data_IF_336206868440
#
_entry.id   IF_336206868440
#
_cell.length_a   1.000
_cell.length_b   1.000
_cell.length_c   1.000
_cell.angle_alpha   90.00
_cell.angle_beta   90.00
_cell.angle_gamma   90.00
#
_symmetry.space_group_name_H-M   'P 1'
#
loop_
_entity.id
_entity.type
_entity.pdbx_description
1 polymer ?
#
# COMPACT_ATOMS: atom_id res chain seq x y z
N UNK A 1 -4.74 21.88 24.21
CA UNK A 1 -5.60 21.00 23.56
C UNK A 1 -6.36 20.34 24.34
N UNK A 2 -7.84 20.78 23.15
CA UNK A 2 -9.11 20.15 23.70
C UNK A 2 -8.92 18.14 23.96
N UNK A 3 -9.24 17.74 25.10
CA UNK A 3 -9.42 16.32 25.06
C UNK A 3 -9.71 15.47 23.68
N UNK A 4 -11.09 16.30 23.12
CA UNK A 4 -11.56 16.18 21.60
C UNK A 4 -10.79 15.98 20.41
N UNK A 5 -9.47 16.83 20.49
CA UNK A 5 -8.90 16.77 19.31
C UNK A 5 -8.03 15.27 19.53
N UNK A 6 -7.27 15.14 21.07
CA UNK A 6 -6.70 14.16 21.29
C UNK A 6 -6.98 12.97 21.15
N UNK A 7 -8.43 12.70 21.34
CA UNK A 7 -9.01 11.33 21.03
C UNK A 7 -9.30 11.08 19.75
N UNK A 8 -9.59 12.35 18.53
CA UNK A 8 -9.63 12.18 17.18
C UNK A 8 -7.99 11.93 16.61
N UNK A 9 -7.12 12.48 17.01
CA UNK A 9 -5.85 11.25 16.61
C UNK A 9 -5.58 10.22 16.68
N UNK A 10 -6.27 9.57 18.30
CA UNK A 10 -5.75 8.43 18.67
C UNK A 10 -6.66 7.93 17.33
N UNK A 11 -7.91 7.79 17.40
CA UNK A 11 -9.18 7.07 16.79
C UNK A 11 -8.26 7.09 14.98
N UNK A 12 -7.87 8.26 14.69
CA UNK A 12 -7.36 8.00 13.34
C UNK A 12 -5.95 7.54 13.17
N UNK A 13 -5.26 7.55 13.75
CA UNK A 13 -3.81 7.11 13.69
C UNK A 13 -3.65 5.74 12.74
N UNK A 14 -4.09 4.95 12.91
CA UNK A 14 -4.70 3.29 12.51
C UNK A 14 -5.05 3.46 11.12
N UNK A 15 -6.41 4.73 10.63
CA UNK A 15 -6.47 4.35 9.42
C UNK A 15 -5.11 5.70 8.43
N UNK A 16 -4.84 6.31 9.44
CA UNK A 16 -4.08 7.14 8.18
C UNK A 16 -2.41 6.61 8.02
N UNK A 17 -2.09 5.67 9.09
CA UNK A 17 -0.72 4.45 9.05
C UNK A 17 -0.89 3.76 7.35
N UNK A 18 -2.36 3.26 8.07
CA UNK A 18 -2.79 2.06 6.59
C UNK A 18 -2.86 2.84 5.48
N UNK A 19 -3.16 4.05 4.95
CA UNK A 19 -3.05 4.80 4.12
C UNK A 19 -1.73 5.19 3.72
N UNK A 20 -1.06 5.85 4.35
CA UNK A 20 0.53 6.05 4.22
C UNK A 20 1.54 5.08 3.88
N UNK A 21 1.23 4.03 4.74
CA UNK A 21 1.82 2.37 4.04
C UNK A 21 1.73 2.29 3.25
N UNK A 22 0.12 1.95 2.32
CA UNK A 22 -0.33 1.92 1.25
C UNK A 22 0.33 2.40 -0.04
N UNK A 23 0.16 3.62 0.50
CA UNK A 23 0.66 4.99 -1.03
C UNK A 23 2.32 4.86 -0.62
N UNK A 24 3.40 4.88 0.39
CA UNK A 24 4.44 4.61 0.34
C UNK A 24 5.53 3.36 0.41
N UNK A 25 4.43 2.12 0.42
CA UNK A 25 5.20 1.34 0.77
C UNK A 25 5.93 0.83 1.40
N UNK A 26 6.47 1.91 2.64
CA UNK A 26 6.94 1.52 3.65
C UNK A 26 5.86 2.19 4.93
N UNK A 27 6.64 0.78 5.60
CA UNK A 27 5.75 0.92 7.22
C UNK A 27 6.63 2.75 8.00
N UNK A 28 7.96 2.56 8.01
CA UNK A 28 8.83 3.72 8.34
C UNK A 28 8.41 4.80 7.98
N UNK A 29 8.01 4.98 6.87
CA UNK A 29 7.99 6.45 6.10
C UNK A 29 6.81 6.62 6.40
N UNK A 30 5.66 5.61 6.63
CA UNK A 30 4.54 6.29 6.80
C UNK A 30 4.17 6.43 8.46
N UNK A 31 5.22 6.08 9.44
CA UNK A 31 5.13 6.07 10.76
C UNK A 31 5.79 7.72 10.62
N UNK A 32 6.90 8.65 10.26
CA UNK A 32 7.34 9.45 9.61
C UNK A 32 6.52 10.52 9.01
N UNK A 33 5.72 9.96 8.35
CA UNK A 33 4.79 11.03 7.85
C UNK A 33 3.37 11.15 8.52
N UNK A 34 3.08 10.18 9.58
CA UNK A 34 1.87 10.47 10.40
C UNK A 34 2.30 10.83 11.93
N UNK A 35 3.45 11.09 12.20
CA UNK A 35 4.30 11.88 13.45
C UNK A 35 4.16 13.86 12.46
N UNK A 36 4.72 13.79 11.24
CA UNK A 36 4.50 15.27 11.31
C UNK A 36 3.20 15.67 11.35
N UNK A 37 2.27 14.91 10.50
CA UNK A 37 0.89 15.61 10.23
C UNK A 37 0.13 15.67 11.49
N UNK A 38 0.69 15.18 12.79
CA UNK A 38 0.21 15.26 13.87
C UNK A 38 0.43 16.73 14.85
N UNK A 39 2.24 16.56 14.51
CA UNK A 39 2.92 17.91 14.87
C UNK A 39 2.56 19.36 14.17
N UNK A 40 2.10 19.38 12.55
CA UNK A 40 1.65 20.37 11.88
C UNK A 40 0.09 20.46 12.60
N UNK A 41 -1.01 19.53 12.77
CA UNK A 41 -1.77 19.92 13.68
C UNK A 41 -2.00 20.78 14.84
N UNK A 42 -0.78 20.16 15.72
CA UNK A 42 -0.78 20.68 16.98
C UNK A 42 -0.10 22.71 16.85
N UNK A 43 0.53 22.70 15.74
CA UNK A 43 1.42 24.05 15.70
C UNK A 43 0.58 24.60 14.78
N UNK A 44 -0.02 24.32 13.31
CA UNK A 44 -0.88 25.30 12.60
C UNK A 44 -2.19 25.08 12.90
N UNK A 45 -2.94 24.11 13.14
CA UNK A 45 -4.17 23.41 13.49
C UNK A 45 -5.07 24.33 14.44
N UNK A 46 -4.57 25.45 14.88
CA UNK A 46 -5.48 26.49 15.73
C UNK A 46 -6.71 27.12 15.67
N UNK A 47 -6.73 27.04 13.71
CA UNK A 47 -7.75 27.72 13.28
C UNK A 47 -8.23 26.57 12.62
N UNK A 48 -8.28 25.54 12.91
CA UNK A 48 -9.22 24.24 12.33
C UNK A 48 -10.38 24.20 13.22
N UNK A 49 -11.45 23.92 12.78
CA UNK A 49 -12.98 24.24 13.56
C UNK A 49 -12.55 22.90 14.11
N UNK A 50 -13.49 22.33 15.43
CA UNK A 50 -13.30 21.31 16.50
C UNK A 50 -14.13 19.87 15.85
N UNK A 51 -14.81 20.32 14.54
CA UNK A 51 -15.47 19.35 13.70
C UNK A 51 -14.59 17.99 12.98
N UNK A 52 -15.05 16.73 14.31
CA UNK A 52 -14.02 16.11 13.43
C UNK A 52 -13.97 15.02 11.98
N UNK A 53 -14.80 15.25 11.38
CA UNK A 53 -15.02 15.22 9.83
C UNK A 53 -14.18 16.00 9.36
N UNK A 54 -13.76 17.53 9.41
CA UNK A 54 -13.23 18.44 8.85
C UNK A 54 -11.83 18.60 9.31
N UNK A 55 -10.86 17.95 10.28
CA UNK A 55 -10.08 17.79 11.45
C UNK A 55 -9.47 16.27 9.91
N UNK A 56 -10.61 15.53 10.18
CA UNK A 56 -9.93 14.32 9.79
C UNK A 56 -9.59 14.69 7.92
N UNK A 57 -10.44 15.22 7.55
CA UNK A 57 -10.36 15.71 6.06
C UNK A 57 -8.76 15.99 5.93
N UNK A 58 -8.42 17.25 6.65
CA UNK A 58 -7.03 17.85 6.81
C UNK A 58 -6.19 17.04 6.94
N UNK A 59 -6.19 16.24 8.25
CA UNK A 59 -5.19 15.02 8.21
C UNK A 59 -4.86 14.13 6.84
N UNK A 60 -5.63 13.74 6.56
CA UNK A 60 -5.65 12.72 5.14
C UNK A 60 -5.17 14.19 4.02
N UNK A 61 -5.10 15.30 3.87
CA UNK A 61 -4.25 16.10 2.86
C UNK A 61 -2.82 16.22 3.47
N UNK A 62 -2.52 16.49 4.93
CA UNK A 62 -1.48 16.47 5.26
C UNK A 62 -0.91 15.29 5.09
N UNK A 63 -0.83 14.21 5.11
CA UNK A 63 -0.56 12.20 4.64
C UNK A 63 -0.23 12.55 3.85
N UNK A 64 -1.28 13.27 3.05
CA UNK A 64 -1.05 13.00 1.28
C UNK A 64 0.14 13.89 0.62
N UNK A 65 0.08 15.09 1.10
CA UNK A 65 0.86 15.61 0.63
C UNK A 65 2.29 15.47 1.17
N UNK A 66 2.56 15.13 1.90
CA UNK A 66 3.85 14.45 2.42
C UNK A 66 4.18 13.10 1.83
N UNK A 67 3.65 12.31 1.61
CA UNK A 67 3.54 11.02 0.97
C UNK A 67 3.88 11.15 -0.47
N UNK A 68 3.31 11.79 -0.98
CA UNK A 68 3.23 12.55 -2.59
C UNK A 68 4.63 12.95 -2.39
N UNK A 69 5.05 13.74 -1.96
CA UNK A 69 6.19 14.27 -1.96
C UNK A 69 7.52 13.25 -1.46
N UNK A 70 7.14 12.24 -0.91
CA UNK A 70 8.16 11.51 -0.44
C UNK A 70 8.03 10.51 -1.97
N UNK A 71 7.02 10.02 -2.57
CA UNK A 71 7.27 9.50 -3.75
C UNK A 71 7.86 10.13 -4.91
N UNK A 72 7.73 11.52 -5.01
CA UNK A 72 8.54 12.16 -6.21
C UNK A 72 9.77 12.08 -5.79
N UNK A 73 10.18 11.73 -4.76
CA UNK A 73 11.65 11.92 -4.61
C UNK A 73 12.52 10.49 -4.54
N UNK A 74 11.83 9.41 -4.82
CA UNK A 74 12.01 8.14 -4.64
C UNK A 74 11.63 7.37 -6.14
N UNK A 75 11.28 8.09 -6.99
CA UNK A 75 10.75 7.57 -8.17
C UNK A 75 10.00 6.00 -8.64
N UNK A 76 9.77 6.02 -9.27
CA UNK A 76 8.65 5.14 -10.02
C UNK A 76 9.79 3.25 -10.02
N UNK A 77 8.91 2.22 -9.65
CA UNK A 77 9.43 1.29 -9.80
C UNK A 77 9.37 0.42 -11.25
N UNK A 78 10.57 0.00 -11.53
CA UNK A 78 10.60 -0.33 -13.01
C UNK A 78 10.16 -2.08 -13.06
N UNK A 79 10.21 -2.43 -14.11
CA UNK A 79 10.52 -4.04 -14.06
C UNK A 79 12.06 -4.49 -13.61
N UNK A 80 13.07 -3.41 -14.10
CA UNK A 80 14.72 -4.06 -13.82
C UNK A 80 14.61 -3.67 -12.21
N UNK A 81 13.87 -3.67 -11.34
CA UNK A 81 14.02 -3.13 -10.39
C UNK A 81 13.00 -4.06 -9.86
N UNK A 82 12.32 -4.94 -10.00
CA UNK A 82 12.19 -6.41 -9.47
C UNK A 82 12.51 -7.35 -9.83
N UNK A 83 13.35 -7.62 -11.10
CA UNK A 83 14.84 -8.52 -11.34
C UNK A 83 15.28 -8.65 -10.50
N UNK A 84 16.28 -7.10 -9.86
CA UNK A 84 17.38 -6.88 -8.91
C UNK A 84 17.24 -7.47 -7.76
N UNK A 85 16.03 -6.84 -7.46
CA UNK A 85 15.32 -7.08 -6.23
C UNK A 85 15.38 -8.67 -5.69
N UNK A 86 14.82 -9.40 -7.31
CA UNK A 86 15.09 -10.77 -7.27
C UNK A 86 15.80 -11.07 -6.37
N UNK A 87 17.47 -11.08 -7.46
CA UNK A 87 18.29 -11.62 -7.05
C UNK A 87 19.00 -11.46 -5.51
N UNK A 88 18.67 -10.23 -4.56
CA UNK A 88 19.13 -9.64 -3.89
C UNK A 88 18.59 -10.70 -2.52
N UNK A 89 16.78 -10.97 -2.88
CA UNK A 89 16.00 -11.98 -2.03
C UNK A 89 16.51 -13.03 -2.08
N UNK A 90 17.31 -14.13 -3.29
CA UNK A 90 17.72 -15.05 -3.51
C UNK A 90 18.89 -15.64 -2.43
N UNK A 91 19.70 -14.42 -2.19
CA UNK A 91 21.10 -14.44 -1.67
C UNK A 91 20.83 -14.56 -0.50
N UNK A 92 19.67 -13.81 0.30
CA UNK A 92 19.42 -13.67 1.51
C UNK A 92 18.74 -15.28 2.51
N UNK A 93 19.91 -15.50 2.73
CA UNK A 93 19.50 -16.46 3.39
C UNK A 93 18.72 -16.69 4.95
N UNK A 94 18.25 -15.69 5.46
CA UNK A 94 17.57 -15.59 5.78
C UNK A 94 15.98 -15.27 5.87
N UNK A 95 15.88 -14.78 4.90
CA UNK A 95 15.10 -14.06 4.06
C UNK A 95 14.37 -15.56 3.36
N UNK A 96 15.18 -16.92 2.80
CA UNK A 96 14.77 -18.20 2.27
C UNK A 96 14.38 -18.93 3.18
N UNK A 97 15.46 -18.82 4.22
CA UNK A 97 14.72 -19.64 5.57
C UNK A 97 13.05 -19.48 6.25
N UNK A 98 12.91 -18.50 5.96
CA UNK A 98 11.69 -17.75 6.80
C UNK A 98 10.58 -18.19 5.27
N UNK A 99 11.09 -18.15 4.41
CA UNK A 99 10.32 -18.22 3.10
C UNK A 99 9.99 -19.88 3.11
N UNK A 100 11.08 -20.59 3.34
CA UNK A 100 10.91 -21.63 3.56
C UNK A 100 9.69 -22.43 4.43
N UNK A 101 10.16 -21.75 5.85
CA UNK A 101 9.50 -22.09 6.96
C UNK A 101 7.95 -22.25 6.91
N UNK A 102 7.75 -20.94 6.25
CA UNK A 102 6.41 -20.34 5.98
C UNK A 102 5.27 -21.27 5.32
N UNK A 103 6.05 -22.25 4.15
CA UNK A 103 5.10 -23.22 3.45
C UNK A 103 4.48 -24.24 4.05
N UNK A 104 4.99 -24.46 5.62
CA UNK A 104 4.26 -25.53 6.28
C UNK A 104 2.85 -25.15 6.98
N UNK A 105 2.82 -23.41 7.43
CA UNK A 105 2.43 -22.85 8.50
C UNK A 105 1.16 -22.71 8.37
N UNK A 106 -0.18 -22.97 9.61
CA UNK A 106 -1.10 -22.78 9.75
C UNK A 106 -1.61 -21.79 9.43
N UNK A 107 -0.54 -20.73 9.42
CA UNK A 107 -1.06 -19.12 9.24
C UNK A 107 -0.83 -18.72 7.64
N UNK A 108 -1.14 -19.89 7.00
CA UNK A 108 -0.43 -19.56 5.29
C UNK A 108 -1.30 -18.98 4.70
N UNK A 109 -2.73 -18.89 5.09
CA UNK A 109 -4.21 -17.98 4.55
C UNK A 109 -4.13 -16.69 4.91
N UNK A 110 -3.51 -16.44 6.07
CA UNK A 110 -3.28 -14.96 6.66
C UNK A 110 -2.32 -14.19 5.99
N UNK A 111 -1.10 -15.42 5.53
CA UNK A 111 0.42 -14.56 5.15
C UNK A 111 0.35 -13.97 3.63
N UNK A 112 -1.02 -15.29 2.88
CA UNK A 112 -1.01 -15.13 1.81
C UNK A 112 -2.39 -14.19 1.13
N UNK A 113 -3.15 -13.19 2.42
CA UNK A 113 -3.99 -12.61 2.29
C UNK A 113 -3.07 -10.85 2.50
N UNK A 114 -2.51 -11.25 2.98
CA UNK A 114 -1.04 -9.53 3.69
C UNK A 114 -0.31 -9.78 2.38
N UNK A 115 0.16 -10.78 1.69
CA UNK A 115 0.90 -10.58 0.42
C UNK A 115 0.10 -10.13 -0.69
N UNK A 116 -1.11 -9.82 -0.73
CA UNK A 116 -2.19 -9.44 -1.76
C UNK A 116 -2.23 -7.76 -1.77
N UNK A 117 -2.19 -7.59 0.18
CA UNK A 117 -1.98 -6.16 0.27
C UNK A 117 -0.84 -5.29 0.03
N UNK A 118 0.20 -6.46 0.45
CA UNK A 118 1.65 -5.75 -0.29
C UNK A 118 2.05 -5.48 -1.85
N UNK A 119 1.52 -6.49 -2.19
CA UNK A 119 1.71 -6.51 -4.09
C UNK A 119 0.53 -5.44 -4.51
N UNK A 120 -0.44 -5.06 -3.82
CA UNK A 120 -1.08 -4.04 -4.26
C UNK A 120 -0.31 -2.66 -4.22
N UNK A 121 0.29 -2.38 -3.19
CA UNK A 121 1.36 -1.22 -2.54
C UNK A 121 2.09 -1.28 -3.73
N UNK A 122 2.49 -2.16 -3.41
CA UNK A 122 4.07 -2.43 -4.39
C UNK A 122 3.50 -2.24 -6.13
N UNK A 123 2.21 -2.95 -6.66
CA UNK A 123 1.68 -2.52 -8.59
C UNK A 123 1.70 -0.77 -8.11
N UNK A 124 1.14 -0.57 -7.12
CA UNK A 124 0.27 0.91 -7.08
C UNK A 124 2.08 1.87 -7.24
N UNK A 125 3.23 1.51 -6.84
CA UNK A 125 4.38 2.69 -6.89
C UNK A 125 4.33 2.73 -8.59
N UNK A 126 3.94 1.81 -9.68
CA UNK A 126 4.20 2.05 -10.96
C UNK A 126 3.57 2.89 -11.65
N UNK A 127 2.15 3.30 -11.02
CA UNK A 127 1.13 4.82 -10.71
C UNK A 127 1.66 5.84 -10.58
N UNK A 128 1.47 7.41 -11.21
CA UNK A 128 1.83 8.83 -10.50
C UNK A 128 1.43 8.60 -9.52
N UNK A 129 1.66 9.32 -8.45
CA UNK A 129 1.16 9.79 -7.00
C UNK A 129 -0.27 10.11 -6.60
N UNK A 130 -0.58 10.77 -7.48
CA UNK A 130 -1.79 11.53 -7.57
C UNK A 130 -2.98 10.07 -7.73
N UNK A 131 -2.35 9.33 -8.92
CA UNK A 131 -3.25 8.42 -9.44
C UNK A 131 -3.71 7.35 -8.29
N UNK A 132 -1.88 6.76 -7.57
CA UNK A 132 -1.94 6.32 -6.26
C UNK A 132 -3.08 6.72 -5.15
N UNK A 133 -3.06 7.77 -4.95
CA UNK A 133 -3.79 8.26 -3.41
C UNK A 133 -4.91 8.75 -3.98
N UNK A 134 -5.23 8.66 -5.15
CA UNK A 134 -7.35 8.84 -5.69
C UNK A 134 -7.34 7.85 -5.53
N UNK A 135 -6.85 6.20 -5.63
CA UNK A 135 -6.92 5.28 -6.00
C UNK A 135 -7.54 4.68 -4.29
N UNK A 136 -6.31 4.92 -3.68
CA UNK A 136 -6.24 4.80 -2.25
C UNK A 136 -7.51 4.97 -1.41
N UNK A 137 -7.52 6.25 -1.53
CA UNK A 137 -8.47 6.80 -0.68
C UNK A 137 -10.23 6.73 -1.25
N UNK A 138 -10.70 6.46 -2.45
CA UNK A 138 -11.35 6.22 -2.92
C UNK A 138 -12.02 4.85 -3.14
N UNK A 139 -11.29 3.57 -3.20
CA UNK A 139 -11.66 2.47 -2.96
C UNK A 139 -11.56 1.28 -1.83
N UNK A 140 -10.12 1.62 -0.84
CA UNK A 140 -9.57 1.56 -0.05
C UNK A 140 -10.40 2.27 1.17
N UNK A 141 -10.27 3.31 1.51
CA UNK A 141 -10.71 4.20 2.57
C UNK A 141 -12.16 4.94 2.91
N UNK A 142 -12.56 4.57 1.10
CA UNK A 142 -14.49 5.15 1.20
C UNK A 142 -14.61 6.36 0.79
N UNK A 143 -13.81 6.97 1.23
CA UNK A 143 -14.00 8.77 0.30
C UNK A 143 -14.72 8.96 -0.62
N UNK A 144 -15.98 10.05 -0.93
CA UNK A 144 -16.34 10.36 -1.75
C UNK A 144 -15.41 11.34 -2.92
N UNK A 145 -16.04 11.37 -3.98
CA UNK A 145 -15.18 11.76 -5.07
C UNK A 145 -14.80 13.05 -4.85
N UNK A 146 -15.47 13.92 -3.86
CA UNK A 146 -15.38 15.56 -3.67
C UNK A 146 -14.55 15.76 -1.95
N UNK A 147 -14.98 14.65 -1.13
CA UNK A 147 -13.83 14.29 -0.28
C UNK A 147 -12.14 14.08 -0.58
N UNK A 148 -12.20 12.90 -1.19
CA UNK A 148 -10.37 12.51 -1.61
C UNK A 148 -10.41 14.38 -2.63
N UNK A 149 -11.05 14.83 -3.80
CA UNK A 149 -10.77 16.03 -4.01
C UNK A 149 -10.36 17.31 -3.08
N UNK A 150 -11.01 17.16 -2.21
CA UNK A 150 -10.36 18.35 -1.04
C UNK A 150 -9.04 17.82 -0.25
N UNK A 151 -8.72 16.41 -0.04
CA UNK A 151 -7.07 15.80 0.36
C UNK A 151 -6.49 15.92 -0.91
N UNK A 152 -6.37 16.17 -1.56
CA UNK A 152 -6.00 16.24 -3.11
C UNK A 152 -5.45 17.30 -3.86
N UNK A 153 -6.54 18.48 -3.16
CA UNK A 153 -6.06 19.99 -3.95
C UNK A 153 -6.67 19.86 -5.24
N UNK A 154 -7.40 19.09 -5.52
CA UNK A 154 -7.89 18.57 -6.54
C UNK A 154 -9.21 18.62 -7.07
N UNK A 155 -10.21 18.93 -8.55
CA UNK A 155 -11.29 18.73 -8.87
C UNK A 155 -11.94 17.10 -8.28
N UNK A 156 -13.21 17.21 -7.95
CA UNK A 156 -13.68 15.64 -8.13
C UNK A 156 -13.64 15.24 -9.50
N UNK A 157 -13.54 15.54 -10.14
CA UNK A 157 -13.59 15.44 -12.36
C UNK A 157 -12.62 14.60 -12.31
N UNK A 158 -11.44 15.43 -11.75
CA UNK A 158 -9.84 15.08 -11.78
C UNK A 158 -9.81 13.71 -11.01
N UNK A 159 -10.48 13.75 -9.85
CA UNK A 159 -10.44 12.37 -8.77
C UNK A 159 -10.66 10.80 -10.00
N UNK A 160 -12.06 11.52 -10.21
CA UNK A 160 -12.74 10.39 -10.48
C UNK A 160 -11.95 10.07 -12.15
N UNK A 161 -11.23 10.66 -12.86
CA UNK A 161 -10.10 10.32 -13.93
C UNK A 161 -9.10 9.61 -13.49
N UNK A 162 -8.61 10.35 -12.10
CA UNK A 162 -7.14 9.52 -11.94
C UNK A 162 -7.32 8.05 -11.34
N UNK A 163 -9.11 7.90 -10.55
CA UNK A 163 -9.14 6.96 -10.03
C UNK A 163 -9.38 5.73 -11.36
N UNK A 164 -9.86 5.81 -12.36
CA UNK A 164 -10.01 5.13 -13.77
C UNK A 164 -8.55 4.79 -14.58
N UNK A 165 -8.34 5.90 -14.31
CA UNK A 165 -6.63 5.38 -15.18
C UNK A 165 -5.93 4.13 -14.20
N UNK A 166 -6.21 4.47 -12.81
CA UNK A 166 -5.25 3.78 -12.03
C UNK A 166 -5.87 2.18 -12.09
N UNK A 167 -7.11 2.16 -11.57
CA UNK A 167 -7.44 0.97 -12.19
C UNK A 167 -6.82 -0.17 -13.43
N UNK A 168 -7.08 0.98 -14.90
CA UNK A 168 -7.00 0.51 -15.92
C UNK A 168 -5.36 0.20 -15.96
N UNK A 169 -4.28 0.90 -15.60
CA UNK A 169 -3.07 0.95 -15.09
C UNK A 169 -2.57 -0.67 -14.63
N UNK A 170 -3.54 -0.57 -13.42
CA UNK A 170 -3.48 -1.82 -12.43
C UNK A 170 -3.15 -3.08 -12.98
N UNK A 171 -4.89 -3.13 -13.74
CA UNK A 171 -4.84 -3.97 -14.29
C UNK A 171 -3.91 -5.00 -15.31
N UNK A 172 -3.24 -3.78 -15.88
CA UNK A 172 -2.38 -3.78 -17.16
C UNK A 172 -1.38 -4.46 -16.44
N UNK A 173 -0.97 -4.17 -15.70
CA UNK A 173 0.80 -3.92 -14.84
C UNK A 173 0.60 -5.90 -14.16
N UNK A 174 -0.82 -5.76 -13.57
CA UNK A 174 -1.06 -7.72 -12.88
C UNK A 174 -1.08 -8.78 -14.05
N UNK A 175 -1.48 -8.16 -15.40
CA UNK A 175 -1.39 -9.10 -16.84
C UNK A 175 -0.23 -9.22 -16.70
N UNK A 176 0.89 -7.99 -17.30
CA UNK A 176 2.12 -8.33 -17.30
C UNK A 176 3.27 -8.76 -16.34
N UNK A 177 3.13 -8.57 -15.32
CA UNK A 177 4.24 -8.70 -14.03
C UNK A 177 4.11 -9.63 -12.96
N UNK A 178 2.50 -10.37 -13.15
CA UNK A 178 2.01 -10.92 -11.61
C UNK A 178 2.31 -12.13 -11.99
N UNK A 179 3.39 -12.69 -11.47
CA UNK A 179 3.51 -14.28 -11.29
C UNK A 179 1.92 -15.64 -11.65
N UNK A 180 1.18 -14.64 -10.65
CA UNK A 180 -0.12 -15.52 -10.32
C UNK A 180 -1.64 -15.44 -11.24
N UNK A 181 -1.02 -14.08 -12.20
CA UNK A 181 -1.65 -13.63 -13.43
C UNK A 181 -1.26 -14.46 -14.29
N UNK A 182 0.04 -14.38 -14.64
CA UNK A 182 0.76 -14.68 -15.96
C UNK A 182 2.07 -15.63 -15.50
N UNK A 183 2.22 -16.67 -15.63
CA UNK A 183 3.11 -17.62 -15.08
C UNK A 183 4.51 -17.14 -15.54
N UNK A 184 4.52 -15.95 -16.60
CA UNK A 184 5.84 -15.55 -17.07
C UNK A 184 6.43 -14.56 -16.53
N UNK A 185 5.52 -13.86 -15.39
CA UNK A 185 5.93 -12.32 -14.86
C UNK A 185 6.78 -12.56 -14.58
N UNK A 186 7.47 -11.59 -14.27
CA UNK A 186 9.08 -11.20 -13.35
C UNK A 186 8.49 -11.06 -11.85
N UNK A 187 7.76 -11.21 -11.16
CA UNK A 187 7.24 -10.65 -10.04
C UNK A 187 8.16 -11.90 -9.21
N UNK A 188 9.00 -11.80 -8.58
CA UNK A 188 9.89 -12.70 -7.75
C UNK A 188 8.82 -13.01 -6.44
N UNK A 189 8.14 -11.94 -5.58
CA UNK A 189 7.69 -12.26 -4.25
C UNK A 189 6.41 -13.16 -4.59
N UNK A 190 5.91 -13.61 -5.68
CA UNK A 190 5.38 -14.55 -5.79
C UNK A 190 5.51 -15.99 -6.23
N UNK A 191 6.74 -16.08 -6.73
CA UNK A 191 7.79 -17.09 -6.92
C UNK A 191 7.84 -17.64 -5.42
N UNK A 192 8.11 -16.66 -4.48
CA UNK A 192 8.60 -17.52 -3.40
C UNK A 192 7.68 -18.35 -2.90
N UNK A 193 6.25 -17.74 -3.08
CA UNK A 193 4.95 -18.62 -2.59
C UNK A 193 4.43 -19.46 -3.59
N UNK A 194 4.78 -19.60 -4.67
CA UNK A 194 4.79 -20.90 -5.51
C UNK A 194 4.62 -22.16 -4.99
N UNK A 195 5.49 -21.84 -3.98
CA UNK A 195 5.40 -23.41 -3.20
C UNK A 195 4.25 -23.30 -2.30
N UNK A 196 3.87 -22.72 -1.78
CA UNK A 196 1.83 -22.83 -1.84
C UNK A 196 1.18 -22.81 -2.19
N UNK A 197 0.89 -22.27 -3.40
CA UNK A 197 0.06 -22.90 -4.39
C UNK A 197 0.46 -23.63 -5.39
N UNK A 198 1.11 -24.57 -5.27
CA UNK A 198 1.55 -25.78 -6.23
C UNK A 198 2.26 -26.67 -5.26
N UNK A 199 2.01 -27.15 -4.26
CA UNK A 199 2.20 -27.95 -3.39
C UNK A 199 0.85 -28.74 -2.67
N UNK A 200 -0.64 -29.03 -3.74
CA UNK A 200 -1.63 -29.63 -3.47
C UNK A 200 -2.63 -28.90 -2.30
N UNK A 201 -1.95 -27.95 -1.86
CA UNK A 201 -3.02 -27.44 -0.42
C UNK A 201 -3.96 -26.45 -1.75
N UNK A 202 -5.51 -26.50 -1.63
CA UNK A 202 -6.08 -25.51 -1.87
C UNK A 202 -5.90 -23.98 -1.90
N UNK A 203 -5.91 -23.61 -3.28
CA UNK A 203 -5.18 -22.46 -3.68
C UNK A 203 -6.05 -21.28 -2.26
N UNK A 204 -5.40 -21.00 -1.64
CA UNK A 204 -5.91 -19.89 -0.18
C UNK A 204 -6.45 -18.84 -0.61
N UNK A 205 -6.25 -18.47 -2.12
CA UNK A 205 -6.68 -17.24 -2.35
C UNK A 205 -8.00 -17.77 -4.08
N UNK A 206 -8.49 -18.85 -3.78
CA UNK A 206 -9.58 -19.02 -4.96
C UNK A 206 -9.67 -17.93 -6.05
N UNK A 207 -9.03 -18.11 -6.89
CA UNK A 207 -9.19 -17.15 -7.53
C UNK A 207 -9.28 -15.67 -7.91
N UNK A 208 -8.99 -15.27 -6.48
CA UNK A 208 -8.99 -13.82 -5.90
C UNK A 208 -8.08 -13.05 -6.71
N UNK A 209 -7.15 -13.20 -6.55
CA UNK A 209 -5.64 -12.58 -7.07
C UNK A 209 -5.52 -12.59 -8.22
N UNK A 210 -6.39 -12.87 -9.31
CA UNK A 210 -6.45 -12.33 -10.50
C UNK A 210 -7.67 -11.28 -10.91
N UNK A 211 -8.28 -11.10 -9.90
CA UNK A 211 -9.52 -9.87 -10.05
C UNK A 211 -9.01 -8.12 -8.59
N UNK A 212 -8.83 -7.42 -9.63
CA UNK A 212 -8.32 -6.35 -9.10
C UNK A 212 -9.37 -5.68 -7.94
N UNK A 213 -11.26 -6.15 -8.34
CA UNK A 213 -11.78 -5.59 -7.22
C UNK A 213 -11.91 -6.56 -5.95
N UNK A 214 -11.55 -8.07 -6.29
CA UNK A 214 -11.64 -8.96 -5.31
C UNK A 214 -10.43 -8.57 -4.74
N UNK A 215 -9.04 -8.12 -4.92
CA UNK A 215 -8.02 -7.56 -4.12
C UNK A 215 -8.33 -6.34 -3.45
N UNK A 216 -9.11 -5.38 -4.35
CA UNK A 216 -9.44 -4.52 -3.64
C UNK A 216 -10.15 -5.05 -1.99
N UNK A 217 -11.46 -5.60 -2.39
CA UNK A 217 -12.17 -6.02 -1.02
C UNK A 217 -11.41 -6.61 -0.04
N UNK A 218 -9.96 -7.28 -0.45
CA UNK A 218 -9.02 -7.75 1.02
C UNK A 218 -8.23 -6.64 1.44
N UNK A 219 -8.23 -5.59 0.49
CA UNK A 219 -7.10 -4.39 1.20
C UNK A 219 -8.64 -4.11 2.35
N UNK A 220 -9.84 -3.95 1.91
CA UNK A 220 -11.09 -3.09 3.05
C UNK A 220 -10.94 -4.13 3.84
N UNK A 221 -10.57 -5.56 3.47
CA UNK A 221 -11.29 -6.16 5.13
C UNK A 221 -10.13 -6.54 6.10
N UNK A 222 -8.64 -6.26 5.53
CA UNK A 222 -7.86 -6.67 6.29
C UNK A 222 -7.47 -5.03 7.38
N UNK A 223 -8.31 -4.01 7.01
CA UNK A 223 -8.20 -2.98 7.81
C UNK A 223 -6.89 -1.87 7.77
N UNK A 224 -6.30 -1.89 9.08
CA UNK A 224 -5.04 -1.28 9.45
C UNK A 224 -3.92 -2.33 9.81
N UNK A 225 -4.05 -3.51 10.00
CA UNK A 225 -3.12 -4.65 10.24
C UNK A 225 -1.74 -4.21 9.92
N UNK A 226 -0.41 -4.04 10.41
CA UNK A 226 0.63 -3.80 10.24
C UNK A 226 1.06 -5.13 9.12
N UNK A 227 2.07 -4.49 8.23
CA UNK A 227 2.78 -5.82 7.46
C UNK A 227 3.67 -6.78 8.46
N UNK A 228 4.31 -7.96 8.25
CA UNK A 228 4.93 -8.90 8.94
C UNK A 228 6.02 -8.43 8.76
N UNK A 229 7.10 -8.79 9.41
CA UNK A 229 8.01 -8.78 8.96
C UNK A 229 8.98 -9.06 8.10
N UNK A 230 8.61 -10.37 7.75
CA UNK A 230 9.13 -10.60 6.26
C UNK A 230 8.54 -9.95 5.06
N UNK A 231 7.68 -9.63 4.77
CA UNK A 231 6.75 -8.63 3.90
C UNK A 231 7.50 -7.02 3.81
N UNK A 232 7.59 -6.36 5.10
CA UNK A 232 8.77 -5.71 5.07
C UNK A 232 10.07 -5.58 4.86
N UNK A 233 10.73 -6.99 4.87
CA UNK A 233 12.22 -7.45 4.12
C UNK A 233 11.92 -7.26 2.64
N UNK A 234 10.97 -7.85 2.30
CA UNK A 234 10.69 -8.04 0.92
C UNK A 234 10.67 -6.50 0.07
N UNK A 235 9.63 -5.41 0.62
CA UNK A 235 9.79 -3.89 0.27
C UNK A 235 11.08 -3.76 0.03
N UNK A 236 11.74 -3.70 1.64
CA UNK A 236 13.56 -3.32 1.48
C UNK A 236 14.24 -3.84 0.17
N UNK A 237 14.27 -4.77 -0.41
CA UNK A 237 14.97 -5.08 -1.82
C UNK A 237 14.58 -4.69 -2.91
N UNK A 238 13.31 -3.97 -3.18
CA UNK A 238 13.27 -3.48 -4.19
C UNK A 238 13.16 -1.94 -3.84
N UNK A 239 13.62 -1.51 -2.65
CA UNK A 239 13.71 0.17 -2.52
C UNK A 239 15.48 -0.02 -2.98
N UNK A 240 16.10 -0.91 -1.99
CA UNK A 240 17.55 -0.80 -2.17
C UNK A 240 18.05 -1.38 -3.71
N UNK A 241 16.98 -1.31 -4.43
CA UNK A 241 17.88 -1.96 -5.88
C UNK A 241 17.19 -0.80 -6.96
N UNK A 242 16.50 0.68 -6.32
CA UNK A 242 16.50 1.93 -7.04
C UNK A 242 17.37 2.68 -6.80
N UNK A 243 18.29 2.20 -5.87
CA UNK A 243 19.16 3.10 -5.30
C UNK A 243 20.81 2.75 -6.43
N UNK A 244 20.72 1.81 -6.92
CA UNK A 244 21.94 1.34 -7.50
C UNK A 244 21.83 1.00 -9.55
#
# INVERSE_FOLDING_TARGET
MSDARTELLTQCRPELLSYATRLTARPDVAEEVVQESFLRLLTEGQHLPDHSGELRAWLFRVVSNLSIDHLRRHGTWRELTLVAARGRAEEDREFVAASVSMRGSPELGAIAREHLVVCFSCTARNLSAQQSAALLLREVHGFSNTEAAAALDATAVQVKNWVQQARRAMREKYAATCALVNKQGVCHQCVELDGFFNGGARDPLAGTSRDLDARIDILRSRGTAPWTSWHCRMMRFIEDSLIS
#
